data_IF_181873992112
#
_entry.id   IF_181873992112
#
_cell.length_a   1.000
_cell.length_b   1.000
_cell.length_c   1.000
_cell.angle_alpha   90.00
_cell.angle_beta   90.00
_cell.angle_gamma   90.00
#
_symmetry.space_group_name_H-M   'P 1'
#
loop_
_entity.id
_entity.type
_entity.pdbx_description
1 polymer ?
#
# COMPACT_ATOMS: atom_id res chain seq x y z
N UNK A 1 49.32 -38.84 -50.80
CA UNK A 1 49.61 -37.43 -51.63
C UNK A 1 48.46 -36.83 -52.46
N UNK A 2 48.42 -35.39 -52.65
CA UNK A 2 47.27 -34.48 -51.84
C UNK A 2 46.06 -34.08 -52.64
N UNK A 3 45.26 -33.02 -52.10
CA UNK A 3 45.56 -31.77 -51.58
C UNK A 3 43.99 -31.82 -50.51
N UNK A 4 43.58 -30.81 -49.31
CA UNK A 4 43.91 -29.84 -48.75
C UNK A 4 43.43 -28.84 -49.61
N UNK A 5 42.69 -28.01 -48.81
CA UNK A 5 42.08 -26.84 -49.49
C UNK A 5 41.22 -26.40 -48.29
N UNK A 6 42.54 -24.84 -47.59
CA UNK A 6 41.97 -24.32 -47.05
C UNK A 6 41.27 -23.37 -47.53
N UNK A 7 40.78 -22.50 -46.11
CA UNK A 7 40.80 -21.15 -46.48
C UNK A 7 39.51 -20.39 -44.77
N UNK A 8 40.17 -19.86 -43.95
CA UNK A 8 39.75 -19.22 -42.68
C UNK A 8 40.15 -17.65 -43.39
N UNK A 9 39.76 -17.07 -43.40
CA UNK A 9 39.46 -15.16 -43.38
C UNK A 9 38.07 -14.98 -42.84
N UNK A 10 38.28 -13.45 -42.56
CA UNK A 10 37.44 -12.49 -41.78
C UNK A 10 37.01 -12.56 -40.30
N UNK A 11 38.06 -11.77 -38.97
CA UNK A 11 38.34 -10.76 -38.90
C UNK A 11 37.55 -9.37 -38.54
N UNK A 12 37.19 -9.11 -37.56
CA UNK A 12 36.94 -8.18 -36.88
C UNK A 12 36.23 -7.20 -37.29
N UNK A 13 34.90 -6.63 -36.38
CA UNK A 13 35.02 -5.97 -36.02
C UNK A 13 34.14 -5.27 -34.80
N UNK A 14 35.12 -4.79 -33.96
CA UNK A 14 35.10 -4.14 -32.38
C UNK A 14 34.06 -2.70 -32.49
N UNK A 15 32.84 -2.66 -32.89
CA UNK A 15 31.90 -1.78 -31.81
C UNK A 15 31.91 -1.02 -30.79
N UNK A 16 33.07 -0.34 -29.76
CA UNK A 16 32.70 0.20 -29.28
C UNK A 16 31.94 1.36 -28.41
N UNK A 17 30.62 1.43 -28.18
CA UNK A 17 30.15 2.41 -27.98
C UNK A 17 30.70 3.47 -26.89
N UNK A 18 31.36 4.23 -26.72
CA UNK A 18 31.42 5.17 -26.15
C UNK A 18 30.62 6.44 -25.64
N UNK A 19 30.62 6.23 -24.52
CA UNK A 19 28.81 7.14 -24.14
C UNK A 19 29.90 8.01 -23.36
N UNK A 20 30.35 8.95 -23.68
CA UNK A 20 30.94 9.69 -23.09
C UNK A 20 29.83 10.97 -22.33
N UNK A 21 30.07 10.77 -21.16
CA UNK A 21 29.94 12.25 -20.05
C UNK A 21 28.66 13.31 -20.34
N UNK A 22 28.00 13.44 -19.44
CA UNK A 22 27.58 14.35 -18.51
C UNK A 22 27.51 14.01 -17.22
N UNK A 23 28.24 14.60 -15.92
CA UNK A 23 28.31 14.23 -14.84
C UNK A 23 27.37 15.99 -14.25
N UNK A 24 25.86 15.80 -13.66
CA UNK A 24 25.36 17.17 -13.04
C UNK A 24 24.73 16.12 -11.76
N UNK A 25 25.89 17.31 -10.64
CA UNK A 25 25.26 17.13 -8.81
C UNK A 25 23.68 17.66 -9.21
N UNK A 26 22.97 17.10 -8.76
CA UNK A 26 21.71 17.04 -8.31
C UNK A 26 20.76 15.90 -7.33
N UNK A 27 20.91 16.06 -6.59
CA UNK A 27 19.70 15.60 -5.34
C UNK A 27 19.85 14.61 -5.33
N UNK A 28 20.26 13.49 -4.73
CA UNK A 28 19.70 12.18 -4.66
C UNK A 28 18.47 11.68 -4.03
N UNK A 29 17.53 11.63 -4.98
CA UNK A 29 16.17 10.86 -5.11
C UNK A 29 16.77 9.63 -5.31
N UNK A 30 17.18 8.87 -3.89
CA UNK A 30 17.79 6.92 -4.34
C UNK A 30 16.46 6.12 -5.06
N UNK A 31 16.69 6.30 -6.59
CA UNK A 31 15.25 5.19 -6.96
C UNK A 31 15.79 4.00 -5.81
N UNK A 32 14.62 3.33 -4.97
CA UNK A 32 14.48 2.21 -4.40
C UNK A 32 14.06 1.06 -5.09
N UNK A 33 15.16 0.68 -6.12
CA UNK A 33 15.36 -0.91 -7.12
C UNK A 33 14.21 -1.60 -5.77
N UNK A 34 12.76 -1.51 -6.43
CA UNK A 34 12.25 -2.53 -5.27
C UNK A 34 12.08 -4.26 -5.88
N UNK A 35 13.48 -4.54 -5.39
CA UNK A 35 13.40 -6.01 -5.86
C UNK A 35 12.87 -6.96 -4.96
N UNK A 36 11.89 -8.12 -5.75
CA UNK A 36 11.20 -9.06 -4.62
C UNK A 36 12.46 -10.00 -3.91
N UNK A 37 13.79 -9.98 -4.48
CA UNK A 37 14.92 -10.60 -3.82
C UNK A 37 15.24 -10.01 -2.09
N UNK A 38 15.49 -10.82 -0.95
CA UNK A 38 15.29 -10.26 0.35
C UNK A 38 16.91 -9.40 0.22
N UNK A 39 16.96 -8.32 0.59
CA UNK A 39 18.14 -7.46 0.78
C UNK A 39 19.43 -8.48 1.85
N UNK A 40 20.41 -8.12 1.22
CA UNK A 40 21.33 -8.91 2.41
C UNK A 40 21.05 -8.34 3.64
N UNK A 41 20.77 -8.57 4.79
CA UNK A 41 20.66 -8.32 5.85
C UNK A 41 22.17 -7.52 6.36
N UNK A 42 21.85 -6.17 6.92
CA UNK A 42 22.87 -5.19 7.44
C UNK A 42 23.89 -5.85 8.62
N UNK A 43 25.04 -5.59 8.66
CA UNK A 43 26.01 -6.61 9.50
C UNK A 43 25.64 -6.23 10.67
N UNK A 44 25.23 -7.01 11.37
CA UNK A 44 24.71 -6.84 12.66
C UNK A 44 23.36 -7.34 13.22
N UNK A 45 22.31 -6.96 12.13
CA UNK A 45 20.74 -7.36 12.18
C UNK A 45 20.78 -9.19 12.00
N UNK A 46 19.91 -9.24 12.97
CA UNK A 46 19.25 -10.68 13.42
C UNK A 46 18.02 -11.07 13.13
N UNK A 47 17.24 -10.56 12.25
CA UNK A 47 15.90 -10.47 12.25
C UNK A 47 15.99 -9.49 10.91
N UNK A 48 15.16 -10.58 9.98
CA UNK A 48 14.29 -9.60 8.83
C UNK A 48 12.69 -9.92 9.31
N UNK A 49 11.80 -8.88 9.56
CA UNK A 49 10.72 -8.43 9.15
C UNK A 49 10.19 -8.22 7.93
N UNK A 50 9.35 -8.95 7.86
CA UNK A 50 8.60 -8.53 5.69
C UNK A 50 7.55 -8.03 6.01
N UNK A 51 7.04 -7.30 5.48
CA UNK A 51 5.56 -6.42 6.17
C UNK A 51 5.24 -6.05 4.75
N UNK A 52 4.23 -6.92 3.94
CA UNK A 52 3.75 -7.02 2.53
C UNK A 52 2.45 -5.42 3.07
N UNK A 53 2.33 -4.35 1.68
CA UNK A 53 1.65 -3.81 1.59
C UNK A 53 1.00 -3.25 0.17
N UNK A 54 -0.45 -2.68 0.23
CA UNK A 54 -1.49 -3.04 -0.90
C UNK A 54 -0.65 -1.20 -1.41
N UNK A 55 0.06 -0.50 -0.74
CA UNK A 55 0.29 0.94 -1.32
C UNK A 55 1.35 0.88 -2.04
N UNK A 56 1.61 1.94 -3.07
CA UNK A 56 2.15 2.52 -3.93
C UNK A 56 2.53 3.72 -4.57
N UNK A 57 4.08 3.95 -4.82
CA UNK A 57 3.82 5.30 -5.26
C UNK A 57 4.33 6.75 -3.96
N UNK A 58 4.08 7.48 -4.10
CA UNK A 58 4.11 8.58 -2.88
C UNK A 58 3.24 8.20 -1.19
N UNK A 59 1.89 6.87 -1.67
CA UNK A 59 1.91 6.60 -0.02
C UNK A 59 3.17 5.58 0.35
N UNK A 60 4.56 5.09 -0.06
CA UNK A 60 5.40 4.81 0.66
C UNK A 60 6.42 5.25 1.11
N UNK A 61 6.01 6.76 1.25
CA UNK A 61 6.76 7.55 2.10
C UNK A 61 6.72 7.53 3.37
N UNK A 62 5.56 7.56 3.85
CA UNK A 62 5.07 7.35 5.08
C UNK A 62 5.63 5.74 6.36
N UNK A 63 5.81 4.96 5.44
CA UNK A 63 6.38 3.68 5.15
C UNK A 63 7.71 3.39 5.67
N UNK A 64 8.73 3.86 4.76
CA UNK A 64 9.85 3.94 4.79
C UNK A 64 9.82 5.18 6.24
N UNK A 65 9.73 5.80 6.38
CA UNK A 65 9.77 7.05 7.44
C UNK A 65 9.28 6.32 8.88
N UNK A 66 8.69 5.42 8.72
CA UNK A 66 7.99 4.52 10.04
C UNK A 66 9.09 3.17 10.36
N UNK A 67 9.69 2.46 9.07
CA UNK A 67 10.82 1.77 9.01
C UNK A 67 12.18 2.34 9.73
N UNK A 68 12.71 3.45 9.24
CA UNK A 68 13.69 4.09 9.34
C UNK A 68 13.54 4.27 10.84
N UNK A 69 12.58 4.66 11.95
CA UNK A 69 12.37 5.16 13.24
C UNK A 69 12.14 3.98 14.06
N UNK A 70 11.55 3.03 13.47
CA UNK A 70 11.49 1.23 13.79
C UNK A 70 13.44 1.00 14.27
N UNK A 71 13.51 0.85 13.14
CA UNK A 71 15.06 -0.29 12.84
C UNK A 71 16.06 1.28 13.87
N UNK A 72 15.55 2.37 13.88
CA UNK A 72 16.80 2.92 14.93
C UNK A 72 16.46 2.71 16.26
N UNK A 73 15.37 2.38 16.79
CA UNK A 73 15.15 1.88 17.83
C UNK A 73 15.34 0.40 18.24
N UNK A 74 15.45 -0.35 17.24
CA UNK A 74 15.42 -1.80 17.27
C UNK A 74 16.34 -2.20 16.33
N UNK A 75 18.03 -2.14 16.43
CA UNK A 75 19.04 -2.43 15.44
C UNK A 75 19.42 -3.43 15.12
N UNK A 76 18.48 -4.43 16.15
CA UNK A 76 18.76 -6.56 15.72
C UNK A 76 18.06 -6.42 14.78
N UNK A 77 16.58 -5.85 14.68
CA UNK A 77 15.86 -5.95 13.07
C UNK A 77 15.86 -5.15 12.26
N UNK A 78 16.09 -5.95 10.90
CA UNK A 78 15.40 -5.04 9.53
C UNK A 78 14.00 -5.51 9.27
N UNK A 79 13.57 -4.17 8.64
CA UNK A 79 11.88 -4.47 8.09
C UNK A 79 12.20 -4.54 6.48
N UNK A 80 11.65 -5.44 5.87
CA UNK A 80 11.62 -5.84 4.04
C UNK A 80 10.60 -5.34 4.07
N UNK A 81 9.87 -4.11 3.67
CA UNK A 81 8.55 -3.93 2.67
C UNK A 81 8.55 -4.43 1.43
N UNK A 82 7.37 -5.41 1.26
CA UNK A 82 6.81 -6.36 0.13
C UNK A 82 6.23 -5.27 -0.55
N UNK A 83 6.03 -4.25 -1.00
CA UNK A 83 4.85 -3.27 -1.67
C UNK A 83 4.32 -4.13 -3.18
N UNK A 84 3.46 -4.05 -3.02
CA UNK A 84 2.63 -4.81 -4.46
C UNK A 84 1.36 -3.49 -4.92
N UNK A 85 1.82 -2.80 -5.44
CA UNK A 85 0.80 -1.74 -6.42
C UNK A 85 0.10 -2.47 -7.56
N UNK A 86 -1.21 -1.59 -7.65
CA UNK A 86 -2.26 -2.05 -8.12
C UNK A 86 -3.16 -2.99 -7.40
N UNK A 87 -4.49 -3.47 -7.37
CA UNK A 87 -5.59 -4.17 -7.27
C UNK A 87 -5.02 -5.88 -7.03
N UNK A 88 -4.52 -6.33 -7.32
CA UNK A 88 -3.03 -7.78 -7.27
C UNK A 88 -2.70 -8.08 -6.07
N UNK A 89 -2.99 -6.51 -4.94
CA UNK A 89 -2.12 -7.79 -3.48
C UNK A 89 -2.34 -8.31 -2.51
N UNK A 90 -4.10 -8.34 -2.79
CA UNK A 90 -4.87 -10.03 -1.91
C UNK A 90 -4.25 -11.16 -2.56
N UNK A 91 -4.24 -10.97 -3.74
CA UNK A 91 -4.23 -12.40 -4.54
C UNK A 91 -2.97 -12.66 -5.02
N UNK A 92 -1.76 -12.02 -4.49
CA UNK A 92 -0.28 -11.95 -4.23
C UNK A 92 -0.21 -12.67 -3.07
N UNK A 93 -1.09 -12.12 -1.81
CA UNK A 93 -0.72 -12.40 -0.56
C UNK A 93 -1.17 -13.82 -0.49
N UNK A 94 -2.09 -13.96 -0.58
CA UNK A 94 -2.94 -15.34 -0.72
C UNK A 94 -2.03 -16.42 -1.46
N UNK A 95 -1.56 -16.20 -2.98
CA UNK A 95 -0.63 -17.16 -3.52
C UNK A 95 0.55 -17.33 -2.36
N UNK A 96 1.21 -16.35 -2.01
CA UNK A 96 2.57 -16.46 -0.61
C UNK A 96 1.88 -17.32 0.20
N UNK A 97 0.65 -17.35 0.82
CA UNK A 97 0.17 -18.30 1.54
C UNK A 97 0.66 -19.65 1.63
N UNK A 98 -0.47 -19.73 0.71
CA UNK A 98 -0.56 -21.23 -0.72
C UNK A 98 0.93 -21.86 -0.30
N UNK A 99 1.71 -20.89 -0.92
CA UNK A 99 3.47 -21.24 -1.29
C UNK A 99 3.88 -21.66 0.10
N UNK A 100 3.03 -20.83 1.32
CA UNK A 100 3.75 -21.22 2.75
C UNK A 100 5.46 -20.41 2.62
N UNK A 101 5.31 -19.51 2.16
CA UNK A 101 5.94 -18.34 2.29
C UNK A 101 5.06 -16.56 2.19
N UNK A 102 4.56 -16.75 3.48
CA UNK A 102 3.59 -15.55 3.24
C UNK A 102 4.36 -14.36 4.22
N UNK A 103 4.56 -13.14 3.72
CA UNK A 103 4.92 -11.82 4.76
C UNK A 103 4.91 -12.23 6.71
N UNK A 104 5.44 -11.95 6.90
CA UNK A 104 5.38 -11.41 9.47
C UNK A 104 3.83 -10.46 9.07
N UNK A 105 3.82 -9.79 8.50
CA UNK A 105 3.26 -8.62 8.71
C UNK A 105 2.40 -8.01 7.24
N UNK A 106 0.94 -7.52 7.45
CA UNK A 106 0.11 -7.69 6.49
C UNK A 106 -0.32 -6.45 6.48
N UNK A 107 -1.03 -5.39 5.63
CA UNK A 107 -1.73 -4.06 5.94
C UNK A 107 -3.08 -4.74 4.80
N UNK A 108 -3.98 -5.31 5.13
CA UNK A 108 -5.40 -5.56 5.05
C UNK A 108 -5.65 -4.14 5.21
N UNK A 109 -7.57 -4.59 4.41
CA UNK A 109 -8.82 -3.54 4.35
C UNK A 109 -9.45 -4.89 5.63
N UNK A 110 -10.21 -4.11 6.68
CA UNK A 110 -11.39 -4.69 7.89
C UNK A 110 -12.48 -5.89 6.85
N UNK A 111 -12.85 -5.50 5.98
CA UNK A 111 -13.16 -6.29 5.20
C UNK A 111 -12.40 -7.57 4.80
N UNK A 112 -11.31 -7.93 4.44
CA UNK A 112 -11.00 -8.84 4.38
C UNK A 112 -10.57 -9.70 5.26
N UNK A 113 -10.29 -9.63 6.75
CA UNK A 113 -9.83 -10.26 7.71
C UNK A 113 -10.73 -11.69 7.87
N UNK A 114 -11.78 -11.66 7.53
CA UNK A 114 -12.37 -12.63 7.15
C UNK A 114 -11.83 -14.26 6.66
N UNK A 115 -11.69 -13.75 5.17
CA UNK A 115 -11.21 -14.05 4.18
C UNK A 115 -9.71 -14.78 4.70
N UNK A 116 -9.04 -14.02 5.18
CA UNK A 116 -7.23 -14.44 5.61
C UNK A 116 -7.81 -15.60 6.99
N UNK A 117 -8.69 -14.96 7.80
CA UNK A 117 -8.48 -16.31 9.62
C UNK A 117 -8.95 -17.27 8.89
N UNK A 118 -10.28 -17.58 7.88
CA UNK A 118 -11.07 -18.47 7.63
C UNK A 118 -9.73 -19.60 6.50
N UNK A 119 -8.57 -19.06 6.60
CA UNK A 119 -7.69 -20.17 5.76
C UNK A 119 -6.18 -20.03 7.11
N UNK A 120 -6.49 -19.63 7.83
CA UNK A 120 -5.26 -19.77 9.66
C UNK A 120 -4.08 -18.68 8.26
N UNK A 121 -4.43 -17.75 8.30
CA UNK A 121 -3.31 -16.76 8.30
C UNK A 121 -3.05 -16.25 8.85
N UNK A 122 -3.69 -15.83 9.83
CA UNK A 122 -3.93 -15.02 11.00
C UNK A 122 -3.70 -15.72 12.31
N UNK A 123 -2.96 -14.80 13.28
CA UNK A 123 -2.84 -15.40 14.99
C UNK A 123 -3.64 -14.38 15.97
N UNK A 124 -4.29 -15.58 16.56
CA UNK A 124 -5.30 -14.54 17.70
C UNK A 124 -4.25 -13.31 18.30
N UNK A 125 -5.02 -12.16 18.49
CA UNK A 125 -3.94 -11.18 19.13
C UNK A 125 -4.48 -10.39 20.88
N UNK A 126 -5.69 -11.22 21.37
CA UNK A 126 -5.92 -10.67 22.06
C UNK A 126 -4.99 -11.19 23.56
N UNK A 127 -3.99 -12.55 23.52
CA UNK A 127 -3.02 -12.47 24.29
C UNK A 127 -1.53 -11.91 24.28
N UNK A 128 -1.38 -10.86 22.87
CA UNK A 128 -0.81 -9.78 23.16
C UNK A 128 -1.57 -8.05 23.38
N UNK A 129 -2.43 -8.56 23.40
CA UNK A 129 -3.52 -7.23 24.27
C UNK A 129 -3.54 -7.43 25.71
N UNK A 130 -4.27 -8.47 25.94
CA UNK A 130 -4.43 -8.53 27.44
C UNK A 130 -3.18 -9.67 28.40
N UNK A 131 -1.97 -10.21 27.85
CA UNK A 131 -1.13 -10.55 28.20
C UNK A 131 -0.06 -9.84 29.08
N UNK A 132 0.81 -10.61 30.21
CA UNK A 132 1.34 -10.12 31.13
C UNK A 132 2.83 -9.99 30.28
N UNK A 133 3.83 -10.29 29.00
CA UNK A 133 4.58 -10.45 29.11
C UNK A 133 4.92 -9.74 27.61
N UNK A 134 3.77 -8.86 26.78
CA UNK A 134 4.21 -8.20 25.88
C UNK A 134 2.51 -7.47 25.51
N UNK A 135 2.22 -6.67 26.54
CA UNK A 135 1.15 -6.00 26.80
C UNK A 135 0.96 -4.90 25.73
N UNK A 136 0.26 -4.99 24.39
CA UNK A 136 -0.27 -3.75 23.62
C UNK A 136 -1.20 -2.82 24.25
N UNK A 137 -0.64 -1.55 24.52
CA UNK A 137 -1.27 -0.14 24.60
C UNK A 137 -2.49 -0.07 23.93
N UNK A 138 -3.61 -0.80 23.88
CA UNK A 138 -4.93 -0.37 23.08
C UNK A 138 -5.53 0.71 23.45
N UNK A 139 -5.03 1.82 24.67
CA UNK A 139 -5.42 2.93 24.57
C UNK A 139 -5.42 3.95 23.71
N UNK A 140 -4.19 3.94 22.92
CA UNK A 140 -4.18 5.12 22.17
C UNK A 140 -5.27 5.04 20.52
N UNK A 141 -5.97 3.91 21.01
CA UNK A 141 -6.94 4.20 19.67
C UNK A 141 -8.04 4.89 20.24
N UNK A 142 -8.87 5.14 19.07
CA UNK A 142 -10.08 5.95 19.22
C UNK A 142 -11.55 5.19 19.23
N UNK A 143 -12.41 5.37 20.30
CA UNK A 143 -13.29 4.36 20.58
C UNK A 143 -13.80 3.85 19.61
N UNK A 144 -14.07 2.33 19.38
CA UNK A 144 -14.75 1.74 17.90
C UNK A 144 -13.63 1.26 17.09
N UNK A 145 -12.91 2.08 16.82
CA UNK A 145 -12.06 1.68 15.62
C UNK A 145 -11.06 0.19 15.75
N UNK A 146 -10.63 -0.04 17.05
CA UNK A 146 -10.67 -1.42 17.61
C UNK A 146 -11.27 -2.88 16.70
N UNK A 147 -12.95 -2.38 16.51
CA UNK A 147 -13.78 -3.12 16.93
C UNK A 147 -14.07 -3.96 14.94
N UNK A 148 -13.68 -3.23 13.93
CA UNK A 148 -13.58 -3.99 12.82
C UNK A 148 -12.82 -4.95 12.32
N UNK A 149 -11.39 -4.70 13.24
CA UNK A 149 -10.37 -6.15 13.34
C UNK A 149 -10.76 -7.01 14.20
N UNK A 150 -12.03 -7.27 14.56
CA UNK A 150 -12.15 -8.89 15.05
C UNK A 150 -13.31 -9.61 14.35
N UNK A 151 -12.85 -11.06 14.08
CA UNK A 151 -13.78 -11.94 13.82
C UNK A 151 -14.35 -12.79 14.67
N UNK A 152 -15.67 -13.01 14.62
CA UNK A 152 -15.99 -14.02 15.71
C UNK A 152 -15.90 -13.91 17.63
N UNK A 153 -15.59 -12.48 17.60
CA UNK A 153 -15.23 -12.07 18.95
C UNK A 153 -13.87 -11.90 19.23
N UNK A 154 -12.56 -12.58 18.62
CA UNK A 154 -11.45 -12.36 18.61
C UNK A 154 -10.75 -11.74 17.86
N UNK A 155 -10.19 -10.92 18.43
CA UNK A 155 -8.90 -9.67 17.68
C UNK A 155 -7.91 -10.35 16.49
N UNK A 156 -8.18 -9.64 15.49
CA UNK A 156 -6.87 -10.48 14.22
C UNK A 156 -6.18 -8.90 13.50
N UNK A 157 -6.45 -7.77 13.85
CA UNK A 157 -6.37 -6.54 13.33
C UNK A 157 -5.94 -5.49 13.99
N UNK A 158 -5.19 -4.87 14.24
CA UNK A 158 -4.79 -3.40 14.65
C UNK A 158 -4.93 -2.86 13.41
N UNK A 159 -5.03 -1.17 14.08
CA UNK A 159 -6.12 0.03 12.94
C UNK A 159 -4.59 0.39 12.74
N UNK A 160 -4.01 0.09 11.61
CA UNK A 160 -2.65 1.89 11.06
C UNK A 160 -3.26 2.95 11.00
N UNK A 161 -4.50 3.07 10.49
CA UNK A 161 -5.50 3.82 9.78
C UNK A 161 -7.08 4.06 9.95
N UNK A 162 -8.13 4.69 9.50
CA UNK A 162 -9.15 4.63 9.63
C UNK A 162 -9.65 5.88 8.92
N UNK A 163 -10.45 5.52 7.78
CA UNK A 163 -10.90 6.80 7.19
C UNK A 163 -12.91 6.67 7.29
N UNK A 164 -13.29 7.75 8.09
CA UNK A 164 -14.49 7.90 8.37
C UNK A 164 -15.43 8.24 6.88
N UNK A 165 -16.13 7.77 6.51
CA UNK A 165 -17.45 8.10 6.00
C UNK A 165 -17.83 9.74 5.83
N UNK A 166 -17.48 10.42 4.95
CA UNK A 166 -18.16 11.71 4.61
C UNK A 166 -18.14 11.98 3.50
N UNK A 167 -19.44 12.89 3.48
CA UNK A 167 -19.83 14.06 2.02
C UNK A 167 -19.02 15.11 2.21
N UNK A 168 -17.77 15.11 1.05
CA UNK A 168 -17.24 16.14 0.71
C UNK A 168 -18.00 17.08 -0.71
N UNK A 169 -18.00 17.92 -0.69
CA UNK A 169 -18.94 19.04 -1.73
C UNK A 169 -18.04 20.23 -1.87
N UNK A 170 -18.82 21.13 -3.38
CA UNK A 170 -17.87 22.07 -3.90
C UNK A 170 -19.09 22.73 -3.18
N UNK A 171 -18.46 23.33 -2.22
CA UNK A 171 -19.40 24.75 -1.65
C UNK A 171 -19.44 25.94 -3.08
N UNK A 172 -18.72 26.33 -3.78
CA UNK A 172 -19.03 27.44 -4.95
C UNK A 172 -20.11 26.85 -5.60
N UNK A 173 -20.49 25.61 -5.99
CA UNK A 173 -21.83 25.28 -6.79
C UNK A 173 -23.26 25.24 -6.33
N UNK A 174 -22.98 24.72 -4.64
CA UNK A 174 -23.84 24.88 -3.62
C UNK A 174 -24.33 26.32 -4.08
N UNK A 175 -23.20 27.60 -3.41
CA UNK A 175 -23.53 28.59 -3.71
C UNK A 175 -23.92 29.52 -5.09
N UNK A 176 -23.62 29.01 -6.21
CA UNK A 176 -23.99 29.25 -7.57
C UNK A 176 -25.55 28.69 -7.65
N UNK A 177 -26.05 27.74 -7.10
CA UNK A 177 -27.08 27.27 -7.71
C UNK A 177 -28.35 27.66 -6.35
N UNK A 178 -27.61 28.85 -5.31
CA UNK A 178 -28.59 28.99 -4.28
C UNK A 178 -29.01 27.38 -3.00
N UNK A 179 -28.58 25.98 -3.63
CA UNK A 179 -28.99 25.21 -2.46
C UNK A 179 -27.94 25.61 -1.12
N UNK A 180 -28.92 24.94 -0.28
CA UNK A 180 -28.31 24.72 1.12
C UNK A 180 -26.99 23.75 1.23
N UNK A 181 -26.00 23.64 2.31
CA UNK A 181 -24.85 22.97 2.35
C UNK A 181 -25.80 21.80 3.26
N UNK A 182 -24.97 20.30 3.09
CA UNK A 182 -24.95 19.55 3.59
C UNK A 182 -25.12 19.77 5.50
N UNK A 183 -25.85 19.14 5.99
CA UNK A 183 -26.30 19.16 7.31
C UNK A 183 -26.69 17.84 8.44
N UNK A 184 -26.43 17.80 9.65
CA UNK A 184 -26.91 16.75 10.63
C UNK A 184 -28.05 16.57 10.18
N UNK A 185 -28.65 15.55 10.19
CA UNK A 185 -30.03 15.08 9.84
C UNK A 185 -30.00 14.82 9.10
N UNK A 186 -29.23 15.23 7.46
CA UNK A 186 -29.76 14.73 6.22
C UNK A 186 -29.95 13.44 5.78
N UNK A 187 -30.96 12.91 5.17
CA UNK A 187 -31.38 11.47 4.44
C UNK A 187 -30.71 11.48 2.77
N UNK A 188 -31.14 10.27 2.59
CA UNK A 188 -30.92 9.67 1.12
C UNK A 188 -31.62 10.05 0.11
N UNK A 189 -33.12 10.87 0.24
CA UNK A 189 -33.64 12.03 -0.32
C UNK A 189 -32.73 13.19 -0.45
N UNK A 190 -32.79 13.64 0.62
CA UNK A 190 -32.29 15.26 0.84
C UNK A 190 -31.09 15.25 -0.19
N UNK A 191 -29.95 13.92 0.13
CA UNK A 191 -28.65 14.14 -0.79
C UNK A 191 -29.04 13.78 -2.30
N UNK A 192 -30.25 12.78 -2.84
CA UNK A 192 -30.52 12.68 -4.30
C UNK A 192 -31.61 13.71 -4.70
N UNK A 193 -32.29 14.68 -4.13
CA UNK A 193 -32.69 16.18 -4.38
C UNK A 193 -31.22 17.64 -4.63
N UNK A 194 -30.57 17.05 -3.86
CA UNK A 194 -29.23 17.82 -4.07
C UNK A 194 -29.09 17.92 -5.23
N UNK A 195 -28.36 16.42 -5.02
CA UNK A 195 -27.25 16.15 -6.50
C UNK A 195 -28.52 16.30 -8.19
N UNK A 196 -29.56 16.31 -7.60
CA UNK A 196 -30.19 16.69 -9.05
C UNK A 196 -30.92 18.23 -8.87
N UNK A 197 -30.74 19.38 -7.98
CA UNK A 197 -30.40 20.24 -8.25
C UNK A 197 -29.52 21.11 -8.62
N UNK A 198 -28.06 20.65 -8.39
CA UNK A 198 -26.73 20.59 -8.48
C UNK A 198 -26.30 20.16 -9.65
N UNK A 199 -27.14 19.21 -10.78
CA UNK A 199 -26.77 18.86 -12.12
C UNK A 199 -27.44 19.60 -12.91
N UNK A 200 -26.61 20.23 -14.03
CA UNK A 200 -26.66 20.89 -15.04
C UNK A 200 -26.19 20.63 -16.22
N UNK A 201 -27.25 20.44 -17.28
CA UNK A 201 -27.58 20.62 -18.32
C UNK A 201 -27.14 21.53 -19.51
N UNK A 202 -26.15 20.99 -20.68
CA UNK A 202 -26.65 22.12 -21.67
C UNK A 202 -27.77 21.80 -23.18
N UNK A 203 -27.43 22.65 -24.22
CA UNK A 203 -28.83 23.18 -24.63
C UNK A 203 -29.09 21.83 -25.38
N UNK A 204 -28.62 20.80 -25.38
CA UNK A 204 -28.11 19.15 -26.26
C UNK A 204 -28.42 18.33 -25.60
N UNK A 205 -29.06 18.73 -24.46
CA UNK A 205 -28.82 17.81 -22.96
C UNK A 205 -27.64 16.91 -22.34
N UNK A 206 -26.94 17.46 -22.63
CA UNK A 206 -25.64 16.37 -22.46
C UNK A 206 -25.21 17.11 -20.64
N UNK A 207 -24.75 16.64 -19.84
CA UNK A 207 -24.88 16.83 -18.63
C UNK A 207 -23.42 17.39 -18.35
N UNK A 208 -23.34 18.91 -18.02
CA UNK A 208 -22.01 19.71 -17.97
C UNK A 208 -21.61 20.07 -16.28
N UNK A 209 -22.36 19.61 -15.48
CA UNK A 209 -21.97 19.91 -14.17
C UNK A 209 -23.18 18.55 -13.22
N UNK A 210 -22.26 17.64 -13.28
CA UNK A 210 -22.87 16.73 -11.92
C UNK A 210 -22.84 17.00 -10.33
N UNK A 211 -23.80 17.02 -9.83
CA UNK A 211 -24.45 17.20 -8.35
C UNK A 211 -24.26 16.28 -7.56
#
# INVERSE_FOLDING_TARGET
>A
MPKRLSFALLLILVLLVVAGCSAQEGGFVQTVVVTATPMPLPEGAKTVLRVGTGDSGEGLTPHFKIIEMFEAENPDIQVQLEPVGSGDYYARILTQIAAGDPPDLLQIGDDAVPMFVDRGAFIPLDDFITGESYPLDTSIYLPGVMEPGKWQGVQYLLPKDFSPMAIYYNKKLFDEAGVAYPAEGWTWDDLLATAQALTKTDAGGNVVQWG
#
